data_IF_804124760440
#
_entry.id   IF_804124760440
#
_cell.length_a   1.000
_cell.length_b   1.000
_cell.length_c   1.000
_cell.angle_alpha   90.00
_cell.angle_beta   90.00
_cell.angle_gamma   90.00
#
_symmetry.space_group_name_H-M   'P 1'
#
loop_
_entity.id
_entity.type
_entity.pdbx_description
1 polymer ?
#
# COMPACT_ATOMS: atom_id res chain seq x y z
N UNK A 1 19.68 -4.70 16.35
CA UNK A 1 19.94 -4.03 18.16
C UNK A 1 18.85 -3.69 18.11
N UNK A 2 18.21 -2.80 17.70
CA UNK A 2 16.91 -2.34 18.55
C UNK A 2 15.70 -3.20 18.57
N UNK A 3 15.41 -3.54 16.93
CA UNK A 3 14.99 -4.95 17.76
C UNK A 3 14.77 -6.11 18.13
N UNK A 4 15.71 -6.60 18.53
CA UNK A 4 16.21 -7.80 19.18
C UNK A 4 16.07 -6.90 20.76
N UNK A 5 15.98 -5.67 21.46
CA UNK A 5 15.83 -4.55 23.09
C UNK A 5 14.17 -4.62 22.68
N UNK A 6 13.55 -4.64 21.84
CA UNK A 6 12.24 -4.39 21.17
C UNK A 6 11.47 -5.38 21.61
N UNK A 7 11.86 -6.76 21.18
CA UNK A 7 11.58 -8.08 21.54
C UNK A 7 11.62 -8.85 22.50
N UNK A 8 12.59 -8.29 23.45
CA UNK A 8 12.57 -8.80 24.96
C UNK A 8 11.57 -7.65 25.95
N UNK A 9 10.99 -6.63 25.22
CA UNK A 9 10.27 -5.96 25.99
C UNK A 9 8.72 -5.76 25.67
N UNK A 10 8.68 -6.95 24.88
CA UNK A 10 7.28 -7.39 24.48
C UNK A 10 6.79 -8.63 25.69
N UNK A 11 5.60 -8.08 26.00
CA UNK A 11 4.75 -8.80 26.69
C UNK A 11 3.26 -9.19 26.60
N UNK A 12 2.67 -10.09 26.35
CA UNK A 12 1.09 -10.77 25.88
C UNK A 12 0.71 -10.21 27.12
N UNK A 13 -0.30 -9.14 26.59
CA UNK A 13 -1.47 -8.78 28.00
C UNK A 13 -2.14 -10.47 28.25
N UNK A 14 -2.71 -10.55 30.18
CA UNK A 14 -3.32 -11.71 30.37
C UNK A 14 -4.55 -12.06 29.56
N UNK A 15 -4.85 -13.18 29.09
CA UNK A 15 -6.43 -13.74 28.83
C UNK A 15 -7.24 -12.61 28.40
N UNK A 16 -7.85 -11.96 29.74
CA UNK A 16 -9.02 -11.44 29.87
C UNK A 16 -8.28 -9.67 30.39
N UNK A 17 -7.27 -9.25 29.73
CA UNK A 17 -7.12 -8.08 29.60
C UNK A 17 -8.06 -7.52 28.73
N UNK A 18 -8.29 -6.33 29.35
CA UNK A 18 -8.96 -4.83 28.46
C UNK A 18 -8.48 -3.74 28.34
N UNK A 19 -8.15 -2.88 27.50
CA UNK A 19 -7.77 -1.09 27.99
C UNK A 19 -8.70 -0.67 28.77
N UNK A 20 -8.57 0.30 29.51
CA UNK A 20 -9.26 1.29 30.20
C UNK A 20 -10.15 1.72 29.63
N UNK A 21 -11.31 2.00 30.25
CA UNK A 21 -12.92 2.32 29.22
C UNK A 21 -13.10 1.69 28.09
N UNK A 22 -12.75 0.56 27.70
CA UNK A 22 -13.19 -0.53 26.43
C UNK A 22 -14.56 -1.02 26.74
N UNK A 23 -15.03 -0.11 25.75
CA UNK A 23 -16.62 -0.74 26.43
C UNK A 23 -16.97 -2.09 24.68
N UNK A 24 -17.48 -3.07 24.75
CA UNK A 24 -17.89 -3.76 24.03
C UNK A 24 -19.00 -3.00 22.98
N UNK A 25 -18.34 -2.75 21.85
CA UNK A 25 -19.45 -2.36 20.53
C UNK A 25 -21.00 -2.80 20.96
N UNK A 26 -21.88 -1.92 20.79
CA UNK A 26 -23.38 -2.49 20.73
C UNK A 26 -23.45 -3.18 19.55
N UNK A 27 -23.95 -4.11 19.38
CA UNK A 27 -24.58 -5.24 18.38
C UNK A 27 -25.49 -4.60 17.37
N UNK A 28 -25.81 -3.48 17.47
CA UNK A 28 -26.69 -2.56 16.32
C UNK A 28 -25.67 -1.79 15.88
N UNK A 29 -25.02 -1.35 16.56
CA UNK A 29 -23.65 -0.50 15.78
C UNK A 29 -22.48 -0.91 15.19
N UNK A 30 -22.33 -2.21 14.92
CA UNK A 30 -21.30 -2.89 14.72
C UNK A 30 -21.55 -3.21 12.89
N UNK A 31 -20.59 -2.93 12.78
CA UNK A 31 -20.15 -3.04 10.79
C UNK A 31 -20.28 -4.71 10.74
N UNK A 32 -21.26 -5.28 10.19
CA UNK A 32 -21.74 -6.26 9.33
C UNK A 32 -20.44 -7.34 8.87
N UNK A 33 -19.49 -6.08 8.18
CA UNK A 33 -18.45 -6.97 7.42
C UNK A 33 -17.14 -7.49 8.38
N UNK A 34 -17.53 -6.81 9.91
CA UNK A 34 -16.34 -7.41 10.63
C UNK A 34 -16.74 -8.98 11.29
N UNK A 35 -16.14 -9.83 10.84
CA UNK A 35 -16.63 -11.30 11.76
C UNK A 35 -16.29 -10.98 13.57
N UNK A 36 -17.05 -12.03 13.93
CA UNK A 36 -16.58 -11.88 15.40
C UNK A 36 -15.81 -13.30 15.62
N UNK A 37 -15.82 -14.29 14.71
CA UNK A 37 -15.21 -15.79 14.36
C UNK A 37 -13.57 -15.19 14.48
N UNK A 38 -13.03 -16.03 15.07
CA UNK A 38 -11.45 -16.19 14.49
C UNK A 38 -11.90 -17.80 14.15
N UNK A 39 -10.92 -17.35 12.67
CA UNK A 39 -11.22 -18.68 11.23
C UNK A 39 -9.73 -19.15 11.85
N UNK A 40 -9.60 -20.48 11.62
CA UNK A 40 -8.22 -21.30 11.72
C UNK A 40 -7.53 -20.98 10.41
N UNK A 41 -6.38 -21.24 10.82
CA UNK A 41 -5.62 -21.37 9.16
C UNK A 41 -5.93 -22.14 8.11
N UNK A 42 -5.83 -23.40 8.15
CA UNK A 42 -6.11 -24.53 7.30
C UNK A 42 -8.00 -24.35 7.40
N UNK A 43 -8.69 -23.42 7.63
CA UNK A 43 -10.01 -23.26 7.50
C UNK A 43 -10.06 -21.89 6.22
N UNK A 44 -9.36 -21.17 6.84
CA UNK A 44 -8.95 -19.90 5.93
C UNK A 44 -8.77 -20.27 4.34
N UNK A 45 -7.61 -21.09 4.27
CA UNK A 45 -6.92 -21.62 3.13
C UNK A 45 -7.95 -22.52 2.18
N UNK A 46 -9.26 -22.87 2.85
CA UNK A 46 -10.23 -23.51 2.26
C UNK A 46 -11.30 -22.34 1.50
N UNK A 47 -11.37 -21.26 1.61
CA UNK A 47 -12.11 -19.99 1.36
C UNK A 47 -11.74 -19.30 0.08
N UNK A 48 -12.99 -19.04 -1.02
CA UNK A 48 -12.23 -18.33 -1.92
C UNK A 48 -11.85 -17.09 -1.80
N UNK A 49 -12.90 -16.58 -0.58
CA UNK A 49 -11.96 -14.97 0.18
C UNK A 49 -10.80 -15.13 0.26
N UNK A 50 -9.86 -15.87 0.68
CA UNK A 50 -8.58 -15.87 0.83
C UNK A 50 -7.78 -16.01 -0.26
N UNK A 51 -8.32 -16.16 -1.49
CA UNK A 51 -7.49 -16.58 -2.57
C UNK A 51 -7.66 -15.50 -3.12
N UNK A 52 -9.25 -14.98 -3.61
CA UNK A 52 -9.41 -12.85 -3.94
C UNK A 52 -7.92 -12.08 -3.41
N UNK A 53 -8.41 -12.20 -1.83
CA UNK A 53 -7.43 -11.45 -1.22
C UNK A 53 -5.63 -11.46 -1.87
N UNK A 54 -5.40 -12.73 -1.65
CA UNK A 54 -3.98 -13.07 -2.08
C UNK A 54 -4.04 -12.72 -3.42
N UNK A 55 -5.03 -13.01 -4.56
CA UNK A 55 -4.78 -12.10 -6.11
C UNK A 55 -4.78 -10.58 -6.10
N UNK A 56 -5.69 -9.90 -5.00
CA UNK A 56 -5.83 -8.55 -5.17
C UNK A 56 -4.43 -7.82 -4.12
N UNK A 57 -3.39 -8.66 -3.48
CA UNK A 57 -2.50 -7.92 -3.11
C UNK A 57 -0.75 -8.46 -4.26
N UNK A 58 -0.81 -9.69 -4.62
CA UNK A 58 -0.29 -10.10 -5.46
C UNK A 58 -0.25 -8.99 -6.79
N UNK A 59 -1.24 -8.84 -7.94
CA UNK A 59 -1.66 -7.85 -8.57
C UNK A 59 -1.03 -6.36 -8.37
N UNK A 60 -1.49 -6.02 -6.82
CA UNK A 60 -0.77 -4.64 -6.73
C UNK A 60 0.10 -4.70 -6.21
N UNK A 61 1.08 -5.52 -5.36
CA UNK A 61 2.65 -5.49 -5.56
C UNK A 61 3.23 -5.72 -6.69
N UNK A 62 2.93 -6.54 -7.43
CA UNK A 62 3.64 -6.62 -8.93
C UNK A 62 4.12 -5.47 -9.79
N UNK A 63 2.09 -5.02 -9.95
CA UNK A 63 2.57 -3.65 -11.03
C UNK A 63 3.81 -2.67 -10.55
N UNK A 64 3.62 -2.43 -9.02
CA UNK A 64 4.64 -1.37 -8.35
C UNK A 64 5.90 -1.82 -8.11
N UNK A 65 6.19 -2.91 -7.66
CA UNK A 65 7.75 -3.62 -7.48
C UNK A 65 8.42 -3.15 -9.01
N UNK A 66 7.48 -3.75 -10.04
CA UNK A 66 8.32 -3.63 -11.55
C UNK A 66 8.68 -2.40 -11.73
N UNK A 67 7.71 -1.06 -11.52
CA UNK A 67 8.57 0.01 -11.44
C UNK A 67 9.36 0.52 -10.44
N UNK A 68 9.37 0.41 -9.42
CA UNK A 68 10.20 0.19 -8.31
C UNK A 68 11.90 0.10 -9.20
N UNK A 69 11.80 -1.31 -9.06
CA UNK A 69 13.24 -2.14 -9.60
C UNK A 69 13.57 -1.15 -10.82
N UNK A 70 13.25 -0.46 -12.12
CA UNK A 70 13.72 0.32 -13.18
C UNK A 70 13.64 2.01 -12.73
N UNK A 71 12.91 2.44 -11.83
CA UNK A 71 12.52 4.10 -11.41
C UNK A 71 13.60 5.02 -11.66
N UNK A 72 14.87 4.68 -11.34
CA UNK A 72 15.59 5.51 -11.05
C UNK A 72 16.63 5.77 -13.28
N UNK A 73 15.97 4.36 -13.51
CA UNK A 73 16.77 4.30 -14.89
C UNK A 73 15.42 5.19 -16.14
N UNK A 74 14.25 4.72 -15.02
CA UNK A 74 13.10 5.19 -16.57
C UNK A 74 13.19 6.59 -16.11
N UNK A 75 13.22 7.69 -14.98
CA UNK A 75 13.60 9.06 -14.90
C UNK A 75 14.46 9.45 -16.08
N UNK A 76 16.05 8.91 -15.86
CA UNK A 76 16.61 9.20 -16.46
C UNK A 76 16.91 9.17 -17.53
N UNK A 77 15.70 7.94 -18.64
CA UNK A 77 15.80 7.32 -19.76
C UNK A 77 14.86 8.44 -20.34
N UNK A 78 13.60 8.92 -19.91
CA UNK A 78 12.77 9.44 -20.40
C UNK A 78 13.06 11.14 -20.51
N UNK A 79 13.49 11.71 -19.14
CA UNK A 79 13.82 13.18 -19.08
C UNK A 79 15.36 13.45 -18.78
N UNK A 80 16.32 12.52 -18.85
CA UNK A 80 17.77 13.12 -19.05
C UNK A 80 17.77 13.99 -20.14
N UNK A 81 18.05 13.23 -21.26
CA UNK A 81 17.85 14.03 -22.53
C UNK A 81 17.22 15.22 -23.09
N UNK A 82 16.04 15.53 -22.28
CA UNK A 82 15.03 16.67 -22.80
C UNK A 82 15.16 17.19 -21.76
N UNK A 83 15.65 17.07 -20.94
CA UNK A 83 15.68 18.36 -19.26
C UNK A 83 17.06 18.01 -18.91
N UNK A 84 18.35 17.65 -19.31
CA UNK A 84 19.51 17.55 -18.65
C UNK A 84 19.93 18.63 -17.05
N UNK A 85 19.78 19.66 -17.56
CA UNK A 85 20.28 20.70 -16.14
C UNK A 85 19.03 20.61 -15.36
N UNK A 86 17.92 19.76 -15.14
CA UNK A 86 17.56 19.39 -13.84
C UNK A 86 17.56 17.87 -14.04
N UNK A 87 17.51 17.12 -14.93
CA UNK A 87 17.68 15.47 -14.09
C UNK A 87 18.84 15.05 -14.27
N UNK A 88 19.70 15.21 -13.44
CA UNK A 88 21.17 15.01 -13.26
C UNK A 88 20.72 13.72 -12.36
N UNK A 89 21.75 13.09 -12.11
CA UNK A 89 22.49 11.93 -10.98
C UNK A 89 21.70 12.30 -9.68
N UNK A 90 21.78 13.63 -9.33
CA UNK A 90 21.28 13.54 -8.04
C UNK A 90 19.72 13.59 -8.02
N UNK A 91 19.40 14.33 -8.92
CA UNK A 91 17.90 14.33 -8.77
C UNK A 91 17.35 12.70 -9.26
N UNK A 92 17.89 11.92 -9.94
CA UNK A 92 17.44 10.64 -10.09
C UNK A 92 17.66 10.11 -8.24
N UNK A 93 18.73 10.19 -8.00
CA UNK A 93 19.03 9.38 -6.54
C UNK A 93 17.81 10.00 -5.24
N UNK A 94 17.26 11.28 -5.66
CA UNK A 94 16.40 12.09 -4.77
C UNK A 94 15.31 11.42 -5.24
N UNK A 95 14.86 11.26 -6.29
CA UNK A 95 13.42 11.03 -6.98
C UNK A 95 13.04 9.04 -6.01
N UNK A 96 14.25 8.26 -6.15
CA UNK A 96 13.90 6.81 -5.65
C UNK A 96 13.79 7.39 -3.88
N UNK A 97 14.50 8.03 -3.14
CA UNK A 97 14.60 8.27 -1.50
C UNK A 97 12.85 8.77 -1.65
N UNK A 98 12.42 9.84 -2.32
CA UNK A 98 10.63 10.80 -2.55
C UNK A 98 9.92 9.39 -2.27
N UNK A 99 10.14 8.35 -3.71
CA UNK A 99 9.23 6.99 -3.93
C UNK A 99 9.13 6.22 -2.02
N UNK A 100 10.40 6.03 -1.74
CA UNK A 100 10.20 5.03 -0.12
C UNK A 100 9.96 6.13 0.84
N UNK A 101 9.97 7.29 0.59
CA UNK A 101 9.33 8.37 1.76
C UNK A 101 7.63 8.26 1.41
N UNK A 102 6.83 8.21 0.19
CA UNK A 102 5.64 8.49 0.04
C UNK A 102 4.74 7.09 0.21
N UNK A 103 5.87 5.53 -0.42
CA UNK A 103 5.67 4.49 0.42
C UNK A 103 5.12 4.31 2.00
N UNK A 104 6.44 4.77 2.74
CA UNK A 104 5.69 5.06 4.13
C UNK A 104 4.91 6.46 4.12
N UNK A 105 4.53 6.46 4.24
CA UNK A 105 3.49 8.16 4.19
C UNK A 105 2.27 7.36 4.28
N UNK A 106 1.94 6.27 2.45
CA UNK A 106 1.08 5.72 2.10
C UNK A 106 0.45 5.01 3.33
N UNK A 107 1.41 4.37 3.95
CA UNK A 107 0.83 3.38 4.73
C UNK A 107 -0.27 4.18 6.20
N UNK A 108 0.10 5.04 6.64
CA UNK A 108 -0.34 5.58 7.46
C UNK A 108 -1.79 6.27 7.08
N UNK A 109 -1.61 6.83 5.63
CA UNK A 109 -2.94 7.84 4.69
C UNK A 109 -3.83 6.67 4.76
N UNK A 110 -3.60 5.96 4.09
CA UNK A 110 -4.44 4.76 3.31
C UNK A 110 -5.48 3.75 4.65
N UNK A 111 -4.45 3.31 5.74
CA UNK A 111 -4.65 2.04 6.52
C UNK A 111 -5.87 3.51 7.31
N UNK A 112 -4.93 4.88 7.79
CA UNK A 112 -6.18 5.39 8.50
C UNK A 112 -7.88 5.24 7.47
N UNK A 113 -7.76 6.05 6.41
CA UNK A 113 -8.67 6.10 5.46
C UNK A 113 -9.67 5.29 5.44
N UNK A 114 -9.61 3.83 5.20
CA UNK A 114 -9.50 2.87 5.05
C UNK A 114 -10.68 2.21 5.72
N UNK A 115 -10.37 2.83 7.59
CA UNK A 115 -11.48 2.47 8.23
C UNK A 115 -12.39 3.35 8.35
N UNK A 116 -12.29 4.61 8.02
CA UNK A 116 -13.27 5.27 7.10
C UNK A 116 -14.10 4.98 6.04
N UNK A 117 -13.83 4.47 4.88
CA UNK A 117 -14.33 4.24 3.42
C UNK A 117 -14.94 2.81 3.36
N UNK A 118 -14.02 2.10 4.23
CA UNK A 118 -14.51 0.60 4.47
C UNK A 118 -13.25 -0.08 3.16
N UNK A 119 -12.58 -1.19 3.66
CA UNK A 119 -11.48 -1.81 3.10
C UNK A 119 -11.46 -2.12 1.42
N UNK A 120 -12.77 -2.81 1.05
CA UNK A 120 -13.21 -2.81 -0.09
C UNK A 120 -13.01 -1.71 -1.30
N UNK A 121 -13.60 -0.58 -0.34
CA UNK A 121 -13.86 0.55 -1.46
C UNK A 121 -12.40 1.10 -1.92
N UNK A 122 -11.54 1.21 -0.34
CA UNK A 122 -10.16 1.31 -0.77
C UNK A 122 -9.40 0.74 -1.29
N UNK A 123 -9.53 -0.34 -2.46
CA UNK A 123 -9.38 -1.29 -3.20
C UNK A 123 -9.55 -0.80 -4.37
N UNK A 124 -10.99 -0.90 -4.41
CA UNK A 124 -11.66 -0.27 -5.38
C UNK A 124 -11.11 0.89 -6.03
N UNK A 125 -10.41 2.18 -4.97
CA UNK A 125 -9.94 3.16 -5.68
C UNK A 125 -8.04 3.15 -5.88
N UNK A 126 -7.36 1.93 -5.18
CA UNK A 126 -6.06 2.02 -5.81
C UNK A 126 -5.97 1.41 -7.19
N UNK A 127 -7.36 0.44 -7.52
CA UNK A 127 -6.98 -0.13 -8.79
C UNK A 127 -7.59 1.12 -9.68
N UNK A 128 -9.20 1.73 -9.46
CA UNK A 128 -9.33 2.64 -10.64
C UNK A 128 -8.33 3.92 -10.79
N UNK A 129 -7.33 4.23 -9.71
CA UNK A 129 -6.74 5.73 -9.70
C UNK A 129 -5.42 5.06 -10.31
N UNK A 130 -4.92 3.87 -9.66
CA UNK A 130 -3.50 3.22 -10.44
C UNK A 130 -3.71 3.47 -12.16
N UNK A 131 -5.17 2.41 -12.59
CA UNK A 131 -5.22 2.31 -13.89
C UNK A 131 -5.24 3.65 -14.65
N UNK A 132 -5.72 4.47 -14.24
CA UNK A 132 -5.69 5.98 -14.65
C UNK A 132 -4.26 6.72 -14.60
N UNK A 133 -3.27 6.45 -13.58
CA UNK A 133 -2.31 6.82 -13.35
C UNK A 133 -1.10 6.34 -14.36
N UNK A 134 -1.23 4.88 -14.14
CA UNK A 134 -0.56 4.30 -15.22
C UNK A 134 -0.63 4.13 -16.87
N UNK A 135 -1.59 4.44 -16.75
CA UNK A 135 -1.85 4.76 -18.65
C UNK A 135 -1.86 6.40 -18.97
N UNK A 136 -1.41 7.07 -18.10
CA UNK A 136 -0.94 8.49 -18.17
C UNK A 136 0.69 8.22 -18.36
N UNK A 137 1.44 7.56 -17.49
CA UNK A 137 3.23 7.58 -18.31
C UNK A 137 3.04 7.29 -19.31
N UNK A 138 3.00 6.92 -20.38
CA UNK A 138 3.60 6.49 -21.71
C UNK A 138 2.94 7.71 -22.77
N UNK A 139 1.99 8.26 -21.95
CA UNK A 139 1.26 9.54 -22.48
C UNK A 139 2.72 10.68 -22.52
N UNK A 140 2.83 10.82 -21.04
CA UNK A 140 3.88 11.42 -20.46
C UNK A 140 4.95 11.40 -21.19
N UNK A 141 5.12 10.42 -21.64
CA UNK A 141 6.82 10.11 -22.06
C UNK A 141 6.67 10.69 -23.63
N UNK A 142 6.04 10.83 -24.41
CA UNK A 142 5.58 10.79 -25.62
C UNK A 142 5.52 12.44 -25.59
N UNK A 143 4.64 13.36 -24.78
CA UNK A 143 4.72 14.63 -24.72
C UNK A 143 5.91 15.04 -24.20
N UNK A 144 6.68 14.47 -23.80
CA UNK A 144 8.19 15.03 -22.90
C UNK A 144 9.21 15.18 -24.51
N UNK A 145 8.82 14.32 -25.40
CA UNK A 145 9.64 13.86 -26.83
C UNK A 145 9.15 15.67 -27.37
N UNK A 146 7.83 15.78 -27.21
CA UNK A 146 7.32 16.33 -28.05
C UNK A 146 7.75 18.23 -27.50
N UNK A 147 8.16 18.32 -26.48
CA UNK A 147 7.93 19.70 -26.28
C UNK A 147 8.77 19.20 -24.42
N UNK A 148 9.93 20.59 -24.20
CA UNK A 148 10.84 20.27 -23.36
C UNK A 148 10.49 20.79 -21.89
N UNK A 149 8.98 21.02 -21.71
CA UNK A 149 8.41 21.47 -20.84
C UNK A 149 8.18 20.60 -19.34
N UNK A 150 8.75 21.26 -18.40
CA UNK A 150 9.08 20.82 -16.84
C UNK A 150 8.07 20.36 -16.42
N UNK A 151 6.73 20.58 -17.14
CA UNK A 151 5.15 20.34 -16.29
C UNK A 151 5.06 19.37 -16.40
N UNK A 152 5.30 18.23 -17.43
CA UNK A 152 5.30 16.66 -17.96
C UNK A 152 6.62 15.95 -16.63
N UNK A 153 7.58 16.91 -16.41
CA UNK A 153 8.38 16.06 -15.31
C UNK A 153 7.55 16.03 -13.85
N UNK A 154 7.10 17.58 -13.38
CA UNK A 154 6.11 17.61 -12.69
C UNK A 154 5.29 16.44 -12.36
N UNK A 155 4.10 16.59 -13.14
CA UNK A 155 3.47 15.36 -13.45
C UNK A 155 3.75 13.59 -13.16
N UNK A 156 4.60 13.23 -13.91
CA UNK A 156 4.91 11.83 -13.87
C UNK A 156 5.48 11.87 -12.22
N UNK A 157 6.35 12.91 -11.99
CA UNK A 157 6.88 12.64 -10.38
C UNK A 157 6.09 12.94 -9.69
N UNK A 158 4.90 13.40 -9.60
CA UNK A 158 3.36 13.75 -8.89
C UNK A 158 2.85 12.25 -8.60
N UNK A 159 2.39 11.70 -10.03
CA UNK A 159 1.90 10.85 -10.70
C UNK A 159 2.27 9.76 -9.95
N UNK A 160 3.98 9.20 -10.02
CA UNK A 160 4.49 8.18 -9.76
C UNK A 160 4.45 8.34 -7.69
N UNK A 161 4.55 9.28 -7.15
CA UNK A 161 4.62 9.43 -5.83
C UNK A 161 3.28 8.95 -5.00
N UNK A 162 1.90 9.49 -6.05
CA UNK A 162 0.67 8.77 -5.66
C UNK A 162 0.35 7.35 -5.92
N UNK A 163 1.05 6.87 -7.18
CA UNK A 163 1.13 5.38 -7.13
C UNK A 163 1.93 4.68 -5.72
N UNK A 164 2.94 4.99 -5.24
CA UNK A 164 3.66 4.92 -4.66
C UNK A 164 3.25 4.91 -3.10
N UNK A 165 2.14 6.02 -2.91
CA UNK A 165 1.48 6.24 -1.56
C UNK A 165 0.46 4.36 -1.33
N UNK A 166 -0.16 4.42 -2.73
CA UNK A 166 -0.62 2.96 -2.81
C UNK A 166 -0.84 2.35 -2.73
N UNK A 167 0.80 1.85 -3.00
CA UNK A 167 1.32 0.57 -2.73
C UNK A 167 1.53 0.76 -0.99
N UNK A 168 2.24 1.30 -0.51
CA UNK A 168 2.34 1.15 0.82
C UNK A 168 1.23 1.07 1.29
N UNK A 169 -0.19 1.84 0.99
CA UNK A 169 -0.81 1.48 1.99
C UNK A 169 -1.81 0.11 1.73
N UNK A 170 -1.32 -0.42 0.33
CA UNK A 170 -2.25 -1.90 -0.07
C UNK A 170 -1.65 -3.09 1.16
N UNK A 171 -0.26 -2.75 1.31
CA UNK A 171 0.53 -3.40 2.05
C UNK A 171 -0.12 -3.94 3.92
N UNK A 172 -0.59 -2.21 3.93
CA UNK A 172 -0.79 -2.14 5.24
C UNK A 172 -2.12 -2.59 5.45
N UNK A 173 -3.20 -2.10 4.59
CA UNK A 173 -4.16 -1.80 4.95
C UNK A 173 -4.78 -3.41 4.64
N UNK A 174 -4.17 -4.51 4.00
CA UNK A 174 -4.43 -6.16 4.06
C UNK A 174 -4.18 -6.53 5.06
N UNK A 175 -3.51 -6.39 6.37
CA UNK A 175 -3.30 -7.18 7.36
C UNK A 175 -5.00 -7.13 8.23
N UNK A 176 -5.46 -5.58 8.17
CA UNK A 176 -6.95 -4.87 8.62
C UNK A 176 -7.55 -5.92 7.69
N UNK A 177 -7.82 -6.12 6.52
CA UNK A 177 -8.48 -6.58 5.92
C UNK A 177 -9.15 -7.99 6.31
N UNK A 178 -7.41 -8.57 6.64
CA UNK A 178 -7.43 -9.77 6.78
C UNK A 178 -8.48 -10.64 8.37
N UNK A 179 -7.86 -9.00 9.10
CA UNK A 179 -8.64 -9.59 10.15
C UNK A 179 -9.98 -9.33 10.18
N UNK A 180 -10.69 -8.57 9.57
CA UNK A 180 -12.29 -8.18 9.50
C UNK A 180 -12.42 -9.45 8.77
N UNK A 181 -12.20 -10.14 7.91
CA UNK A 181 -12.64 -11.39 7.52
C UNK A 181 -12.80 -12.54 8.17
N UNK A 182 -11.17 -12.78 8.76
CA UNK A 182 -10.93 -13.80 9.29
C UNK A 182 -10.56 -13.67 11.35
N UNK A 183 -11.28 -12.59 11.86
CA UNK A 183 -10.85 -12.05 12.93
C UNK A 183 -9.51 -12.24 13.18
N UNK A 184 -9.01 -11.80 13.94
CA UNK A 184 -7.64 -11.05 14.58
C UNK A 184 -6.48 -12.31 15.23
N UNK A 185 -7.42 -13.83 15.71
CA UNK A 185 -6.39 -14.55 16.47
C UNK A 185 -5.50 -15.03 15.36
N UNK A 186 -5.69 -14.89 13.96
CA UNK A 186 -4.50 -15.93 13.48
C UNK A 186 -3.97 -15.32 12.24
N UNK A 187 -4.68 -13.59 12.33
CA UNK A 187 -4.28 -13.18 11.28
C UNK A 187 -3.11 -13.24 10.69
N UNK A 188 -1.83 -13.18 11.50
CA UNK A 188 -0.69 -13.32 11.45
C UNK A 188 -0.04 -14.55 11.00
N UNK A 189 -0.80 -15.24 10.68
CA UNK A 189 -0.27 -17.24 10.52
C UNK A 189 -0.88 -17.05 8.87
N UNK A 190 -2.39 -16.48 8.64
CA UNK A 190 -2.80 -16.23 7.28
C UNK A 190 -2.53 -15.39 6.28
N UNK A 191 -1.69 -14.81 7.32
CA UNK A 191 -0.79 -13.51 6.21
C UNK A 191 0.35 -13.74 5.81
N UNK A 192 0.93 -14.20 6.67
CA UNK A 192 1.84 -15.20 6.18
C UNK A 192 1.99 -16.39 4.99
N UNK A 193 1.08 -16.56 4.16
CA UNK A 193 0.67 -17.75 3.90
C UNK A 193 0.62 -17.42 2.07
#
# INVERSE_FOLDING_TARGET
>A
TVMLIAAFSYRLPPQDWQPDGWQKPNEDTRNKLITTANVDIDQALRTPQFYQLWIVLCLNVTAEIGVLGVARTMITEIFGTTLPQTVDTAFAATYVVMISAFNMVGRFIWTSASDYLGRRNTYWIFFLLGIALYLSIPFTAQQVSASTSIIWLAYFYTATMIIFTMYGGGFATISAYLADIFGTRYVGGIHGR
#
